data_IF_174608781842
#
_entry.id   IF_174608781842
#
_cell.length_a   1.000
_cell.length_b   1.000
_cell.length_c   1.000
_cell.angle_alpha   90.00
_cell.angle_beta   90.00
_cell.angle_gamma   90.00
#
_symmetry.space_group_name_H-M   'P 1'
#
loop_
_entity.id
_entity.type
_entity.pdbx_description
1 polymer ?
#
# COMPACT_ATOMS: atom_id res chain seq x y z
N UNK A 1 -2.57 -7.80 8.61
CA UNK A 1 -2.96 -6.64 8.03
C UNK A 1 -1.92 -5.68 8.03
N UNK A 2 -1.60 -5.53 6.61
CA UNK A 2 -0.53 -4.38 6.20
C UNK A 2 -0.82 -2.50 6.35
N UNK A 3 -0.45 -2.15 6.33
CA UNK A 3 -1.12 -0.86 6.28
C UNK A 3 0.01 0.54 6.07
N UNK A 4 -0.02 1.69 5.27
CA UNK A 4 0.50 2.81 5.13
C UNK A 4 -0.04 3.66 5.44
N UNK A 5 0.55 5.04 5.93
CA UNK A 5 0.05 6.24 6.15
C UNK A 5 0.57 6.96 5.73
N UNK A 6 0.48 8.63 4.55
CA UNK A 6 0.98 9.30 4.04
C UNK A 6 0.64 10.59 4.75
N UNK A 7 1.53 11.49 5.39
CA UNK A 7 1.44 12.42 5.92
C UNK A 7 1.58 13.51 4.99
N UNK A 8 0.91 14.32 4.26
CA UNK A 8 1.05 15.61 3.57
C UNK A 8 1.19 17.02 4.59
N UNK A 9 2.18 17.81 4.57
CA UNK A 9 2.19 18.62 5.22
C UNK A 9 1.94 19.73 3.73
N UNK A 10 1.72 21.38 3.73
CA UNK A 10 2.04 22.63 3.24
C UNK A 10 2.02 23.94 4.17
N UNK A 11 1.83 24.78 3.77
CA UNK A 11 1.65 26.20 4.28
C UNK A 11 0.70 25.91 5.55
N UNK A 12 -0.15 25.56 4.66
CA UNK A 12 -1.85 25.92 4.97
C UNK A 12 -2.90 24.74 5.08
N UNK A 13 -2.13 23.52 4.65
CA UNK A 13 -2.81 22.18 4.63
C UNK A 13 -2.39 21.22 5.40
N UNK A 14 -2.61 20.61 6.39
CA UNK A 14 -2.71 18.96 6.78
C UNK A 14 -3.17 17.79 6.47
N UNK A 15 -2.81 16.94 6.09
CA UNK A 15 -3.59 15.89 5.61
C UNK A 15 -3.21 14.72 5.89
N UNK A 16 -3.60 13.31 6.57
CA UNK A 16 -3.28 12.03 6.64
C UNK A 16 -4.48 11.34 5.70
N UNK A 17 -3.59 10.64 4.82
CA UNK A 17 -4.44 8.95 4.38
C UNK A 17 -3.49 8.21 4.36
N UNK A 18 -4.40 6.80 4.45
CA UNK A 18 -4.16 5.35 4.72
C UNK A 18 -4.25 4.60 3.74
N UNK A 19 -3.32 3.44 3.99
CA UNK A 19 -3.62 2.08 2.77
C UNK A 19 -3.60 1.14 3.42
N UNK A 20 -4.90 -0.05 3.69
CA UNK A 20 -4.34 -1.12 4.21
C UNK A 20 -5.00 -1.96 3.42
N UNK A 21 -3.97 -2.93 3.66
CA UNK A 21 -4.05 -4.48 3.11
C UNK A 21 -4.42 -5.40 4.19
N UNK A 22 -5.37 -5.93 4.37
CA UNK A 22 -6.13 -7.15 4.88
C UNK A 22 -5.47 -8.68 4.36
N UNK A 23 -5.89 -9.45 5.34
CA UNK A 23 -4.94 -10.69 4.83
C UNK A 23 -4.29 -11.43 6.22
N UNK A 24 -3.67 -12.84 5.51
CA UNK A 24 -3.85 -13.57 6.84
C UNK A 24 -1.98 -14.08 7.19
N UNK A 25 -1.75 -15.05 7.98
CA UNK A 25 -0.62 -15.16 8.01
C UNK A 25 0.01 -16.60 8.19
N UNK A 26 0.57 -17.35 7.01
CA UNK A 26 1.40 -18.72 6.50
C UNK A 26 2.51 -18.69 8.15
N UNK A 27 2.33 -20.20 8.08
CA UNK A 27 3.61 -20.63 9.16
C UNK A 27 4.92 -20.94 8.40
N UNK A 28 4.58 -21.29 6.73
CA UNK A 28 5.99 -21.45 6.18
C UNK A 28 6.39 -20.82 5.23
N UNK A 29 7.34 -20.37 4.95
CA UNK A 29 8.00 -19.15 3.82
C UNK A 29 7.36 -19.57 2.24
N UNK A 30 6.76 -18.58 1.96
CA UNK A 30 6.58 -18.93 0.30
C UNK A 30 6.87 -17.98 -0.07
N UNK A 31 7.76 -18.47 -1.82
CA UNK A 31 8.22 -17.33 -2.68
C UNK A 31 9.56 -16.15 -2.26
N UNK A 32 10.10 -15.99 -3.13
CA UNK A 32 11.39 -15.41 -2.71
C UNK A 32 11.64 -13.77 -3.08
N UNK A 33 10.38 -12.54 -3.89
CA UNK A 33 10.30 -12.09 -3.88
C UNK A 33 9.98 -10.92 -3.09
N UNK A 34 10.31 -9.43 -3.31
CA UNK A 34 9.75 -8.82 -2.44
C UNK A 34 10.95 -8.66 -0.60
N UNK A 35 10.32 -7.80 0.42
CA UNK A 35 11.29 -8.29 1.60
C UNK A 35 10.09 -8.29 2.41
N UNK A 36 11.32 -8.49 3.95
CA UNK A 36 10.38 -8.56 5.21
C UNK A 36 9.25 -9.40 5.31
N UNK A 37 8.04 -9.45 5.76
CA UNK A 37 6.83 -10.48 5.87
C UNK A 37 5.89 -10.70 4.76
N UNK A 38 6.86 -10.66 3.64
CA UNK A 38 6.40 -10.49 2.50
C UNK A 38 6.17 -12.59 2.31
N UNK A 39 7.40 -13.10 2.32
CA UNK A 39 6.86 -14.41 2.24
C UNK A 39 6.07 -15.30 3.36
N UNK A 40 5.13 -14.56 3.93
CA UNK A 40 4.46 -14.89 5.17
C UNK A 40 2.96 -14.46 4.76
N UNK A 41 2.69 -12.99 4.52
CA UNK A 41 1.94 -12.86 3.99
C UNK A 41 0.99 -12.84 3.09
N UNK A 42 -0.28 -13.26 3.19
CA UNK A 42 -1.56 -13.86 1.89
C UNK A 42 -2.44 -12.53 1.71
N UNK A 43 -2.64 -11.77 0.87
CA UNK A 43 -3.39 -10.72 1.12
C UNK A 43 -4.93 -11.07 0.14
N UNK A 44 -5.94 -10.99 1.15
CA UNK A 44 -7.43 -11.24 1.11
C UNK A 44 -7.70 -11.12 -0.32
N UNK A 45 -8.62 -12.11 -0.90
CA UNK A 45 -8.79 -12.47 -2.31
C UNK A 45 -7.39 -13.21 -2.88
N UNK A 46 -6.42 -13.35 -2.65
CA UNK A 46 -5.08 -13.98 -3.21
C UNK A 46 -5.19 -15.59 -2.27
N UNK A 47 -4.24 -16.46 -2.83
CA UNK A 47 -3.59 -18.13 -2.75
C UNK A 47 -2.36 -17.52 -2.44
N UNK A 48 -1.83 -16.91 -3.15
CA UNK A 48 -0.45 -16.47 -2.96
C UNK A 48 0.41 -15.76 -1.83
N UNK A 49 1.85 -15.86 -1.73
CA UNK A 49 2.06 -14.45 -0.53
C UNK A 49 1.99 -13.19 -1.19
N UNK A 50 2.69 -12.29 -0.71
CA UNK A 50 3.55 -11.20 -1.64
C UNK A 50 4.82 -11.72 -1.87
N UNK A 51 5.53 -11.98 -1.79
CA UNK A 51 6.73 -12.78 -2.14
C UNK A 51 6.26 -13.70 -3.28
N UNK A 52 5.42 -14.67 -3.61
CA UNK A 52 4.99 -15.72 -4.37
C UNK A 52 4.33 -14.55 -5.81
N UNK A 53 3.34 -13.84 -4.98
CA UNK A 53 3.07 -12.60 -6.03
C UNK A 53 4.13 -11.78 -6.92
N UNK A 54 4.71 -11.56 -6.63
CA UNK A 54 6.29 -10.89 -7.48
C UNK A 54 6.14 -9.32 -7.35
N UNK A 55 7.18 -8.31 -8.01
CA UNK A 55 6.79 -7.09 -7.58
C UNK A 55 6.34 -6.70 -7.86
N UNK A 56 5.89 -6.46 -9.15
CA UNK A 56 4.56 -6.63 -10.40
C UNK A 56 3.31 -5.75 -9.34
N UNK A 57 3.03 -7.16 -9.21
CA UNK A 57 1.62 -7.50 -8.59
C UNK A 57 1.31 -6.49 -7.53
N UNK A 58 2.26 -6.59 -6.29
CA UNK A 58 2.56 -6.19 -5.22
C UNK A 58 2.49 -4.72 -5.25
N UNK A 59 3.05 -3.55 -6.50
CA UNK A 59 3.45 -2.66 -6.62
C UNK A 59 1.96 -1.89 -7.50
N UNK A 60 0.95 -2.80 -7.56
CA UNK A 60 -0.31 -2.53 -7.99
C UNK A 60 -1.47 -2.48 -6.79
N UNK A 61 -1.37 -3.57 -6.00
CA UNK A 61 -2.39 -3.98 -5.11
C UNK A 61 -1.67 -3.61 -3.57
N UNK A 62 -0.96 -3.20 -3.20
CA UNK A 62 -0.11 -3.08 -1.78
C UNK A 62 -0.56 -2.28 -1.43
N UNK A 63 -1.18 -2.11 0.12
CA UNK A 63 -1.18 -0.97 1.08
C UNK A 63 -0.10 0.18 0.79
N UNK A 64 1.39 0.18 0.11
CA UNK A 64 1.50 1.49 -0.39
C UNK A 64 1.24 2.06 -1.61
N UNK A 65 0.47 1.12 -2.67
CA UNK A 65 0.18 1.71 -3.73
C UNK A 65 -1.43 2.72 -3.61
N UNK A 66 -1.88 1.64 -2.88
CA UNK A 66 -3.05 1.91 -2.13
C UNK A 66 -3.15 3.58 -1.59
N UNK A 67 -2.06 3.88 -0.88
CA UNK A 67 -2.07 4.81 0.53
C UNK A 67 -1.27 6.18 -0.76
N UNK A 68 -0.40 5.72 -1.75
CA UNK A 68 0.44 6.95 -2.34
C UNK A 68 -0.75 7.26 -3.73
N UNK A 69 -1.80 6.27 -3.97
CA UNK A 69 -3.11 6.45 -5.42
C UNK A 69 -3.82 7.76 -4.44
N UNK A 70 -4.01 7.55 -3.23
CA UNK A 70 -4.71 8.51 -2.26
C UNK A 70 -4.63 9.42 -2.45
N UNK A 71 -2.92 9.74 -1.74
CA UNK A 71 -2.04 10.78 -1.46
C UNK A 71 -2.00 11.95 -3.02
N UNK A 72 -1.83 10.94 -4.04
CA UNK A 72 -1.52 11.55 -5.17
C UNK A 72 -2.97 12.52 -5.81
N UNK A 73 -4.40 11.88 -5.72
CA UNK A 73 -5.32 12.31 -5.66
C UNK A 73 -5.84 13.66 -4.97
N UNK A 74 -5.30 13.61 -3.14
CA UNK A 74 -5.50 14.60 -2.40
C UNK A 74 -4.46 15.85 -2.97
N UNK A 75 -3.29 15.77 -3.50
CA UNK A 75 -2.03 16.34 -3.70
C UNK A 75 -2.59 17.45 -4.98
N UNK A 76 -3.40 16.18 -6.23
CA UNK A 76 -3.99 17.13 -7.05
C UNK A 76 -5.47 18.29 -6.79
N UNK A 77 -5.66 17.64 -6.02
CA UNK A 77 -6.99 18.47 -5.71
C UNK A 77 -6.66 19.83 -4.59
N UNK A 78 -5.46 19.46 -3.56
CA UNK A 78 -4.56 20.96 -3.19
C UNK A 78 -4.17 21.81 -3.75
N UNK A 79 -3.64 21.17 -4.91
CA UNK A 79 -2.76 22.23 -6.33
C UNK A 79 -3.66 22.53 -7.45
N UNK A 80 -5.26 22.18 -7.49
CA UNK A 80 -5.84 22.83 -8.03
C UNK A 80 -5.90 23.97 -8.03
N UNK A 81 -6.16 25.05 -9.28
CA UNK A 81 -6.27 26.42 -9.47
C UNK A 81 -7.37 26.75 -8.58
N UNK A 82 -7.38 27.61 -7.61
CA UNK A 82 -9.10 28.30 -6.95
C UNK A 82 -9.43 28.80 -8.28
N UNK A 83 -10.84 28.51 -8.84
CA UNK A 83 -11.37 29.05 -9.87
C UNK A 83 -11.95 30.64 -9.69
#
# INVERSE_FOLDING_TARGET
QFRCVVAIKGPEVEKIVEGVVRGRIIRELRGSAGFGYDPLFIPEGFQETYAELGEETKNRISHRAIAFQTAAAELRRLLAPAG
#
